data_IF_292230610252
#
_entry.id   IF_292230610252
#
_cell.length_a   1.000
_cell.length_b   1.000
_cell.length_c   1.000
_cell.angle_alpha   90.00
_cell.angle_beta   90.00
_cell.angle_gamma   90.00
#
_symmetry.space_group_name_H-M   'P 1'
#
loop_
_entity.id
_entity.type
_entity.pdbx_description
1 polymer ?
#
# COMPACT_ATOMS: atom_id res chain seq x y z
N UNK A 1 24.43 -9.70 6.66
CA UNK A 1 24.36 -9.39 5.55
C UNK A 1 25.30 -10.21 4.38
N UNK A 2 25.70 -10.12 3.10
CA UNK A 2 26.79 -10.25 2.60
C UNK A 2 27.41 -9.68 1.61
N UNK A 3 29.06 -9.55 1.82
CA UNK A 3 28.96 -8.36 0.42
C UNK A 3 30.41 -9.14 -0.11
N UNK A 4 30.42 -9.18 -1.57
CA UNK A 4 30.73 -9.63 -2.27
C UNK A 4 31.55 -8.71 -3.26
N UNK A 5 33.00 -8.71 -4.26
CA UNK A 5 33.64 -8.21 -4.93
C UNK A 5 34.10 -8.82 -5.46
N UNK A 6 34.18 -8.58 -7.53
CA UNK A 6 34.34 -9.60 -8.48
C UNK A 6 35.26 -8.53 -9.17
N UNK A 7 36.60 -9.08 -9.51
CA UNK A 7 37.69 -8.37 -10.55
C UNK A 7 37.57 -6.96 -10.14
N UNK A 8 37.36 -6.30 -9.06
CA UNK A 8 37.67 -5.14 -8.73
C UNK A 8 36.44 -4.17 -9.04
N UNK A 9 35.40 -4.99 -10.22
CA UNK A 9 34.70 -3.55 -10.61
C UNK A 9 33.34 -4.11 -10.42
N UNK A 10 33.16 -5.19 -9.96
CA UNK A 10 31.40 -5.63 -9.78
C UNK A 10 31.34 -5.75 -8.17
N UNK A 11 30.50 -5.04 -7.72
CA UNK A 11 30.03 -5.31 -6.09
C UNK A 11 28.87 -4.95 -6.04
N UNK A 12 28.65 -6.63 -5.01
CA UNK A 12 26.94 -6.74 -4.69
C UNK A 12 27.15 -7.03 -2.84
N UNK A 13 26.29 -6.56 -2.30
CA UNK A 13 25.66 -6.77 -1.04
C UNK A 13 24.49 -6.65 -0.92
N UNK A 14 24.19 -7.89 -0.37
CA UNK A 14 22.72 -8.70 0.23
C UNK A 14 22.70 -8.81 1.65
N UNK A 15 21.73 -7.76 1.89
CA UNK A 15 21.16 -7.91 3.72
C UNK A 15 19.88 -8.72 3.61
N UNK A 16 19.42 -9.45 4.42
CA UNK A 16 18.36 -10.11 5.20
C UNK A 16 18.16 -10.05 6.36
N UNK A 17 16.84 -9.07 6.88
CA UNK A 17 16.68 -8.83 8.51
C UNK A 17 15.31 -9.12 8.63
N UNK A 18 14.87 -9.29 10.16
CA UNK A 18 13.77 -9.57 10.61
C UNK A 18 13.92 -8.66 12.25
N UNK A 19 12.96 -7.57 11.92
CA UNK A 19 12.81 -6.50 13.52
C UNK A 19 11.57 -6.82 13.71
N UNK A 20 11.93 -6.99 15.08
CA UNK A 20 10.50 -6.98 15.84
C UNK A 20 10.48 -5.62 16.58
N UNK A 21 9.49 -5.10 16.64
CA UNK A 21 9.09 -3.43 17.78
C UNK A 21 8.06 -3.96 18.56
N UNK A 22 8.45 -3.51 19.84
CA UNK A 22 7.68 -4.09 21.00
C UNK A 22 7.01 -3.18 21.75
N UNK A 23 6.27 -3.41 22.44
CA UNK A 23 5.93 -2.14 23.49
C UNK A 23 5.77 -0.80 22.65
N UNK A 24 5.00 -0.12 21.67
CA UNK A 24 4.68 0.58 20.56
C UNK A 24 3.56 1.51 21.53
N UNK A 25 3.58 2.63 21.91
CA UNK A 25 3.09 3.57 21.89
C UNK A 25 1.65 3.37 21.41
N UNK A 26 0.38 2.75 21.58
CA UNK A 26 -0.82 3.01 20.84
C UNK A 26 -1.80 3.36 22.22
N UNK A 27 -2.92 4.15 21.17
CA UNK A 27 -3.89 5.09 21.74
C UNK A 27 -5.08 4.04 22.16
N UNK A 28 -5.70 3.49 23.16
CA UNK A 28 -6.43 2.35 23.34
C UNK A 28 -7.56 2.87 23.51
N UNK A 29 -9.19 2.46 22.45
CA UNK A 29 -9.68 2.59 22.76
C UNK A 29 -10.43 2.44 24.27
N UNK A 30 -10.81 3.05 25.08
CA UNK A 30 -11.98 3.14 26.00
C UNK A 30 -13.46 3.23 25.97
N UNK A 31 -14.32 2.56 26.46
CA UNK A 31 -15.47 2.92 26.17
C UNK A 31 -16.16 4.21 26.59
N UNK A 32 -16.80 4.91 26.47
CA UNK A 32 -17.35 6.45 26.46
C UNK A 32 -17.82 6.22 27.71
N UNK A 33 -18.75 5.27 28.16
CA UNK A 33 -19.03 5.19 29.50
C UNK A 33 -18.28 5.29 30.53
N UNK A 34 -17.17 5.43 30.51
CA UNK A 34 -16.18 5.36 31.23
C UNK A 34 -15.75 7.10 31.32
N UNK A 35 -16.36 8.07 30.84
CA UNK A 35 -16.04 9.35 30.59
C UNK A 35 -14.28 9.94 30.44
N UNK A 36 -13.45 8.81 30.37
CA UNK A 36 -12.02 9.07 29.99
C UNK A 36 -11.36 9.05 29.04
N UNK A 37 -10.44 9.75 29.06
CA UNK A 37 -9.88 9.83 27.31
C UNK A 37 -9.16 8.90 27.33
N UNK A 38 -9.12 8.30 26.12
CA UNK A 38 -7.74 7.11 25.74
C UNK A 38 -6.34 8.01 26.02
N UNK A 39 -5.85 6.77 26.58
CA UNK A 39 -4.44 7.38 27.05
C UNK A 39 -3.29 6.14 26.35
N UNK A 40 -2.41 6.61 26.19
CA UNK A 40 -1.01 5.72 25.04
C UNK A 40 -0.97 4.89 26.25
N UNK A 41 -0.65 3.68 25.85
CA UNK A 41 -0.13 2.57 26.34
C UNK A 41 0.62 1.61 25.60
N UNK A 42 1.32 0.63 26.02
CA UNK A 42 2.53 0.29 25.32
C UNK A 42 1.74 -1.45 25.23
N UNK A 43 1.40 -1.02 23.78
CA UNK A 43 0.30 -2.28 23.56
C UNK A 43 0.36 -2.91 22.37
N UNK A 44 1.00 -2.16 21.12
CA UNK A 44 1.06 -2.50 19.94
C UNK A 44 3.26 -3.46 19.96
N UNK A 45 2.93 -4.47 18.86
CA UNK A 45 3.92 -4.96 18.72
C UNK A 45 3.81 -5.24 16.76
N UNK A 46 4.86 -5.07 15.95
CA UNK A 46 4.98 -5.16 14.66
C UNK A 46 6.61 -5.92 14.16
N UNK A 47 6.42 -6.64 13.33
CA UNK A 47 7.08 -7.25 12.58
C UNK A 47 7.43 -6.61 11.48
N UNK A 48 9.06 -6.60 11.00
CA UNK A 48 9.60 -6.21 9.84
C UNK A 48 10.31 -7.30 9.09
N UNK A 49 9.84 -8.37 8.00
CA UNK A 49 10.58 -8.51 7.76
C UNK A 49 11.41 -8.50 6.16
N UNK A 50 12.20 -8.42 5.77
CA UNK A 50 12.81 -7.54 4.31
C UNK A 50 14.11 -7.98 4.08
N UNK A 51 14.90 -7.86 3.21
CA UNK A 51 15.89 -7.93 2.07
C UNK A 51 16.27 -6.79 1.48
N UNK A 52 17.57 -6.50 1.13
CA UNK A 52 18.46 -5.18 0.49
C UNK A 52 18.90 -5.53 -0.35
N UNK A 53 18.64 -5.58 -1.39
CA UNK A 53 20.16 -5.90 -3.01
C UNK A 53 20.32 -4.61 -3.35
N UNK A 54 22.11 -4.49 -3.25
CA UNK A 54 22.75 -3.24 -4.09
C UNK A 54 23.51 -4.23 -4.98
N UNK A 55 23.67 -3.68 -6.22
CA UNK A 55 24.94 -4.27 -6.84
C UNK A 55 25.05 -3.19 -7.60
N UNK A 56 26.82 -2.88 -8.03
CA UNK A 56 27.62 -1.85 -8.34
C UNK A 56 28.30 -2.24 -9.63
N UNK A 57 28.79 -1.61 -10.66
CA UNK A 57 29.58 -1.84 -11.31
C UNK A 57 30.52 -0.84 -11.83
N UNK A 58 31.79 -0.49 -11.84
CA UNK A 58 32.34 0.58 -11.91
C UNK A 58 33.43 0.11 -12.82
N UNK A 59 33.81 0.77 -14.23
CA UNK A 59 34.96 0.41 -14.99
C UNK A 59 35.72 1.45 -15.39
N UNK A 60 36.54 1.06 -15.82
CA UNK A 60 37.55 2.39 -16.71
C UNK A 60 37.96 2.24 -18.57
N UNK A 61 37.48 2.20 -19.05
CA UNK A 61 38.53 1.66 -20.44
C UNK A 61 38.97 3.48 -21.08
N UNK A 62 40.39 3.24 -21.12
CA UNK A 62 41.57 4.45 -21.31
C UNK A 62 40.77 5.55 -20.52
N UNK A 63 40.11 6.50 -21.41
CA UNK A 63 40.04 8.26 -20.68
C UNK A 63 38.32 8.32 -20.12
N UNK A 64 37.60 6.95 -20.58
CA UNK A 64 36.04 6.94 -20.45
C UNK A 64 35.81 5.83 -19.10
N UNK A 65 35.32 6.46 -17.90
CA UNK A 65 35.01 5.90 -16.49
C UNK A 65 33.28 5.56 -16.51
N UNK A 66 32.97 4.73 -16.70
CA UNK A 66 31.46 4.71 -16.37
C UNK A 66 31.41 3.48 -15.38
N UNK A 67 29.76 3.83 -14.41
CA UNK A 67 29.58 3.42 -13.03
C UNK A 67 27.86 2.77 -13.67
N UNK A 68 27.68 2.10 -12.93
CA UNK A 68 25.89 1.75 -12.85
C UNK A 68 25.24 1.14 -11.08
N UNK A 69 24.69 1.69 -11.18
CA UNK A 69 24.43 0.98 -9.45
C UNK A 69 22.99 0.69 -9.30
N UNK A 70 22.50 -0.41 -8.91
CA UNK A 70 21.38 -0.74 -8.93
C UNK A 70 21.12 -1.45 -7.65
N UNK A 71 20.09 -0.74 -6.71
CA UNK A 71 19.27 -1.17 -5.45
C UNK A 71 18.14 -1.75 -5.80
N UNK A 72 17.80 -2.66 -5.21
CA UNK A 72 16.31 -3.82 -4.70
C UNK A 72 15.99 -3.65 -2.94
N UNK A 73 14.94 -3.34 -2.77
CA UNK A 73 14.41 -3.37 -1.33
C UNK A 73 13.33 -4.13 -1.56
N UNK A 74 13.00 -4.94 -0.55
CA UNK A 74 11.96 -5.45 -0.20
C UNK A 74 10.93 -5.34 1.47
N UNK A 75 10.19 -5.07 1.99
CA UNK A 75 9.64 -5.12 3.36
C UNK A 75 8.54 -5.58 3.09
N UNK A 76 7.87 -6.65 4.16
CA UNK A 76 7.10 -7.47 4.64
C UNK A 76 6.57 -6.89 6.00
N UNK A 77 5.54 -5.75 6.28
CA UNK A 77 5.23 -5.05 7.54
C UNK A 77 3.95 -6.36 7.91
N UNK A 78 3.97 -6.31 9.26
CA UNK A 78 2.45 -7.23 9.84
C UNK A 78 2.90 -6.85 11.00
N UNK A 79 1.65 -6.35 11.44
CA UNK A 79 0.94 -6.20 12.73
C UNK A 79 1.05 -7.66 13.47
N UNK A 80 2.03 -8.04 14.53
CA UNK A 80 1.75 -8.88 15.04
C UNK A 80 0.93 -9.43 16.67
N UNK A 81 0.65 -8.09 16.98
CA UNK A 81 -0.23 -7.92 18.68
C UNK A 81 -0.52 -6.66 18.64
N UNK A 82 -2.24 -6.47 19.01
CA UNK A 82 -2.44 -5.03 19.55
C UNK A 82 -3.14 -4.96 20.29
N UNK A 83 -3.43 -6.21 21.33
CA UNK A 83 -4.16 -6.37 22.59
C UNK A 83 -5.51 -6.50 22.19
N UNK A 84 -6.14 -7.04 21.42
CA UNK A 84 -7.56 -6.82 20.74
C UNK A 84 -8.11 -5.41 20.44
N UNK A 85 -7.01 -4.40 20.37
CA UNK A 85 -7.55 -3.25 19.79
C UNK A 85 -8.04 -3.83 18.28
N UNK A 86 -9.25 -3.05 17.42
CA UNK A 86 -9.63 -2.83 16.50
C UNK A 86 -9.95 -1.19 16.25
N UNK A 87 -9.43 -0.94 15.14
CA UNK A 87 -9.87 0.27 14.26
C UNK A 87 -10.97 -0.02 12.84
N UNK A 88 -11.44 0.88 13.16
CA UNK A 88 -12.56 1.64 11.72
C UNK A 88 -12.16 2.27 11.57
N UNK A 89 -12.37 2.45 9.86
CA UNK A 89 -12.02 3.62 8.78
C UNK A 89 -11.47 2.66 7.72
N UNK A 90 -11.17 4.38 6.75
CA UNK A 90 -10.81 3.68 5.30
C UNK A 90 -9.22 3.01 5.61
N UNK A 91 -8.11 3.20 6.56
CA UNK A 91 -7.15 2.18 7.03
C UNK A 91 -7.53 2.00 8.07
N UNK A 92 -6.80 0.51 8.67
CA UNK A 92 -7.32 -0.55 9.92
C UNK A 92 -6.10 -0.93 10.05
N UNK A 93 -5.46 -0.82 11.58
CA UNK A 93 -4.74 -1.81 12.34
C UNK A 93 -5.04 -3.15 12.77
N UNK A 94 -5.35 -4.35 11.70
CA UNK A 94 -5.43 -5.41 12.11
C UNK A 94 -4.10 -6.54 12.43
N UNK A 95 -4.35 -7.35 13.00
CA UNK A 95 -3.57 -8.78 13.67
C UNK A 95 -3.05 -9.22 12.66
N UNK A 96 -1.96 -9.46 11.91
CA UNK A 96 -1.75 -10.22 10.31
C UNK A 96 -1.62 -9.99 9.35
N UNK A 97 -2.05 -8.11 9.67
CA UNK A 97 -1.73 -7.52 8.18
C UNK A 97 -0.66 -6.44 8.59
N UNK A 98 -0.75 -5.47 7.02
CA UNK A 98 0.31 -4.26 7.49
C UNK A 98 -0.71 -3.33 8.04
N UNK A 99 0.52 -2.55 8.87
CA UNK A 99 -0.02 -1.55 9.51
C UNK A 99 -0.71 -0.73 8.72
N UNK A 100 -1.73 0.56 9.20
CA UNK A 100 -2.37 1.20 7.79
C UNK A 100 -2.85 0.55 6.70
N UNK A 101 -3.10 -0.90 6.62
CA UNK A 101 -4.49 -1.47 6.29
C UNK A 101 -5.10 -0.73 5.32
N UNK A 102 -5.58 -0.52 4.06
CA UNK A 102 -6.98 -0.05 3.32
C UNK A 102 -7.47 -1.29 3.61
N UNK A 103 -9.14 -0.76 4.00
CA UNK A 103 -10.12 -1.81 4.05
C UNK A 103 -11.44 -1.13 3.50
N UNK A 104 -12.29 -1.94 3.14
CA UNK A 104 -13.57 -1.65 2.31
C UNK A 104 -13.97 -2.77 1.89
N UNK A 105 -15.08 -2.28 1.34
CA UNK A 105 -15.72 -3.33 0.34
C UNK A 105 -14.83 -3.46 -1.10
N UNK A 106 -14.17 -4.77 -1.35
CA UNK A 106 -13.77 -5.20 -3.00
C UNK A 106 -15.09 -5.09 -3.69
N UNK A 107 -14.44 -3.89 -4.81
CA UNK A 107 -14.98 -3.50 -5.85
C UNK A 107 -14.77 -4.57 -7.09
N UNK A 108 -15.80 -5.62 -7.87
CA UNK A 108 -15.80 -6.62 -8.84
C UNK A 108 -16.35 -5.65 -10.33
N UNK A 109 -16.32 -4.47 -10.07
CA UNK A 109 -16.52 -3.89 -11.63
C UNK A 109 -17.89 -3.24 -11.66
N UNK A 110 -18.85 -2.96 -12.30
CA UNK A 110 -19.82 -1.77 -12.63
C UNK A 110 -20.87 -2.90 -12.39
N UNK A 111 -22.12 -2.49 -12.38
CA UNK A 111 -23.67 -3.34 -12.74
C UNK A 111 -23.79 -3.10 -13.95
N UNK A 112 -24.19 -4.21 -14.85
CA UNK A 112 -25.00 -3.91 -15.70
C UNK A 112 -26.15 -4.24 -16.10
N UNK A 113 -27.03 -4.03 -17.39
CA UNK A 113 -28.76 -4.74 -17.27
C UNK A 113 -28.51 -6.26 -17.66
N UNK A 114 -27.42 -6.66 -17.93
CA UNK A 114 -26.81 -8.13 -17.69
C UNK A 114 -27.01 -9.12 -16.35
N UNK A 115 -26.79 -8.20 -15.04
CA UNK A 115 -27.32 -8.45 -13.58
C UNK A 115 -28.46 -8.25 -13.68
N UNK A 116 -29.46 -8.52 -14.22
CA UNK A 116 -30.74 -8.35 -13.92
C UNK A 116 -31.79 -9.25 -14.48
N UNK A 117 -32.37 -9.99 -14.09
CA UNK A 117 -33.12 -10.95 -15.15
C UNK A 117 -34.53 -10.12 -15.55
N UNK A 118 -34.91 -10.80 -16.57
CA UNK A 118 -36.20 -10.32 -16.95
C UNK A 118 -37.34 -10.12 -16.65
N UNK A 119 -37.33 -10.10 -15.73
CA UNK A 119 -38.35 -9.87 -14.56
C UNK A 119 -37.94 -8.33 -13.65
N UNK A 120 -36.79 -7.85 -14.01
CA UNK A 120 -36.30 -6.80 -13.50
C UNK A 120 -35.19 -7.01 -11.80
N UNK A 121 -35.71 -8.18 -11.51
CA UNK A 121 -34.32 -8.83 -10.27
C UNK A 121 -33.23 -9.06 -10.70
N UNK A 122 -32.53 -8.24 -9.54
CA UNK A 122 -30.97 -8.59 -9.44
C UNK A 122 -30.29 -9.71 -9.15
N UNK A 123 -29.24 -10.16 -9.66
CA UNK A 123 -29.17 -12.01 -10.04
C UNK A 123 -27.85 -11.92 -9.25
N UNK A 124 -27.27 -11.07 -7.78
CA UNK A 124 -26.17 -11.22 -7.77
C UNK A 124 -27.06 -10.32 -5.93
N UNK A 125 -25.79 -10.59 -4.97
CA UNK A 125 -26.04 -10.20 -3.82
C UNK A 125 -26.84 -8.41 -3.87
N UNK A 126 -27.44 -8.47 -2.74
CA UNK A 126 -28.30 -7.13 -2.48
C UNK A 126 -27.46 -5.89 -2.03
N UNK A 127 -27.17 -5.04 -2.32
CA UNK A 127 -26.43 -3.64 -2.37
C UNK A 127 -26.76 -2.72 -1.43
N UNK A 128 -26.36 -2.16 -0.61
CA UNK A 128 -27.00 -0.81 0.18
C UNK A 128 -27.46 0.09 -0.72
N UNK A 129 -28.74 0.44 -0.05
CA UNK A 129 -29.23 1.70 -0.85
C UNK A 129 -30.19 1.86 -1.96
N UNK A 130 -30.41 2.06 -2.84
CA UNK A 130 -31.06 1.75 -4.18
C UNK A 130 -29.47 2.27 -5.21
N UNK A 131 -29.56 0.75 -5.73
CA UNK A 131 -28.47 0.60 -7.32
C UNK A 131 -29.12 0.50 -8.31
N UNK A 132 -28.24 0.81 -9.86
CA UNK A 132 -29.12 0.54 -10.67
C UNK A 132 -27.94 0.11 -11.55
N UNK A 133 -27.85 -0.27 -13.11
CA UNK A 133 -26.97 -0.10 -14.01
C UNK A 133 -25.75 1.10 -13.80
N UNK A 134 -24.58 1.17 -14.13
CA UNK A 134 -23.75 1.80 -13.99
C UNK A 134 -23.21 2.21 -12.45
N UNK A 135 -23.32 1.54 -11.17
CA UNK A 135 -23.17 2.00 -10.31
C UNK A 135 -21.88 0.71 -10.35
N UNK A 136 -21.20 0.66 -8.92
CA UNK A 136 -20.25 -0.41 -8.53
C UNK A 136 -21.02 -1.70 -7.96
N UNK A 137 -20.28 -2.45 -8.91
CA UNK A 137 -20.67 -3.80 -7.93
C UNK A 137 -19.76 -4.18 -7.48
N UNK A 138 -20.01 -4.87 -5.94
CA UNK A 138 -19.03 -5.50 -4.89
C UNK A 138 -19.21 -6.63 -4.79
N UNK A 139 -18.01 -7.52 -3.84
CA UNK A 139 -18.46 -8.66 -3.58
C UNK A 139 -18.82 -9.20 -2.31
N UNK A 140 -19.92 -9.97 -2.23
CA UNK A 140 -20.37 -11.14 -1.48
C UNK A 140 -19.12 -11.69 -0.82
N UNK A 141 -18.44 -11.47 0.36
CA UNK A 141 -17.31 -12.43 0.93
C UNK A 141 -18.17 -13.85 1.60
N UNK A 142 -19.04 -13.29 2.11
CA UNK A 142 -19.16 -14.19 3.29
C UNK A 142 -20.18 -14.82 2.63
N UNK A 143 -20.96 -14.72 1.58
CA UNK A 143 -21.89 -15.31 0.66
C UNK A 143 -23.47 -15.89 1.38
N UNK A 144 -23.75 -14.48 1.63
CA UNK A 144 -25.34 -14.37 2.27
C UNK A 144 -26.28 -14.07 1.79
N UNK A 145 -26.03 -13.46 0.51
CA UNK A 145 -26.77 -12.45 -0.29
C UNK A 145 -26.79 -10.82 -0.13
N UNK A 146 -26.26 -10.36 0.83
CA UNK A 146 -26.67 -9.12 1.28
C UNK A 146 -24.93 -8.28 1.51
N UNK A 147 -24.77 -7.28 0.53
CA UNK A 147 -23.40 -6.56 0.97
C UNK A 147 -23.66 -5.65 1.96
N UNK A 148 -22.75 -5.69 2.98
CA UNK A 148 -22.76 -4.90 3.96
C UNK A 148 -21.47 -4.84 4.50
N UNK A 149 -21.88 -4.37 6.03
CA UNK A 149 -19.85 -4.29 6.72
C UNK A 149 -19.32 -5.51 7.02
N UNK A 150 -20.38 -6.62 6.57
CA UNK A 150 -19.16 -8.17 7.21
C UNK A 150 -18.59 -8.20 5.54
N UNK A 151 -19.13 -7.53 4.65
CA UNK A 151 -17.94 -8.10 3.39
C UNK A 151 -16.88 -7.04 3.18
N UNK A 152 -16.85 -6.54 3.75
CA UNK A 152 -15.70 -5.57 4.52
C UNK A 152 -14.13 -6.20 4.66
N UNK A 153 -13.10 -5.67 3.75
CA UNK A 153 -12.06 -7.04 3.49
C UNK A 153 -10.64 -6.08 3.46
N UNK A 154 -9.46 -6.18 3.73
CA UNK A 154 -8.45 -5.66 3.48
C UNK A 154 -8.01 -5.77 1.39
N UNK A 155 -8.32 -4.31 0.90
CA UNK A 155 -8.05 -3.85 -0.56
C UNK A 155 -7.09 -3.78 -0.56
N UNK A 156 -6.15 -3.28 0.48
CA UNK A 156 -5.06 -2.33 0.07
C UNK A 156 -3.55 -2.56 0.38
N UNK A 157 -2.35 -2.04 0.75
CA UNK A 157 -1.43 -2.05 1.47
C UNK A 157 -1.18 -0.81 1.50
N UNK A 158 -0.74 -0.04 2.34
CA UNK A 158 0.01 1.78 2.08
C UNK A 158 1.48 0.98 2.58
N UNK A 159 2.13 0.22 2.51
CA UNK A 159 3.80 0.28 3.40
C UNK A 159 4.08 -0.59 1.46
N UNK A 160 4.84 0.15 1.41
CA UNK A 160 5.56 -0.06 -0.36
C UNK A 160 6.12 -1.11 -0.31
N UNK A 161 6.35 -1.66 -1.12
CA UNK A 161 6.77 -3.18 -1.74
C UNK A 161 7.59 -3.05 -2.78
N UNK A 162 8.89 -3.76 -2.89
CA UNK A 162 10.00 -3.93 -4.19
C UNK A 162 10.30 -2.30 -4.43
N UNK A 163 11.10 -1.20 -3.54
CA UNK A 163 12.06 -0.19 -3.90
C UNK A 163 12.40 -0.37 -4.65
N UNK A 164 13.02 0.16 -5.72
CA UNK A 164 14.25 -0.15 -6.65
C UNK A 164 15.04 1.51 -7.11
N UNK A 165 16.18 1.58 -7.25
CA UNK A 165 16.88 2.54 -7.63
C UNK A 165 17.76 2.20 -8.60
N UNK A 166 18.08 2.89 -9.48
CA UNK A 166 19.08 2.82 -10.79
C UNK A 166 19.60 4.12 -10.80
N UNK A 167 21.45 4.37 -10.61
CA UNK A 167 22.31 5.39 -11.28
C UNK A 167 23.07 4.66 -11.99
N UNK A 168 23.23 5.56 -13.22
CA UNK A 168 23.99 5.44 -13.89
C UNK A 168 25.36 6.92 -14.16
N UNK A 169 26.33 6.65 -14.11
CA UNK A 169 27.15 7.63 -13.99
C UNK A 169 28.25 7.38 -15.11
N UNK A 170 28.95 8.54 -16.01
CA UNK A 170 30.20 8.66 -16.87
C UNK A 170 30.52 9.44 -17.15
N UNK A 171 31.80 9.81 -17.49
CA UNK A 171 32.94 11.01 -17.17
C UNK A 171 34.07 10.66 -18.58
N UNK A 172 34.06 11.02 -19.18
CA UNK A 172 34.99 11.29 -20.56
C UNK A 172 35.63 13.09 -20.71
N UNK A 173 36.76 13.19 -20.74
CA UNK A 173 37.58 13.60 -21.39
C UNK A 173 37.08 15.59 -20.22
N UNK A 174 36.53 15.11 -19.43
CA UNK A 174 36.07 16.50 -18.91
C UNK A 174 34.70 16.73 -18.86
N UNK A 175 33.50 16.11 -19.76
CA UNK A 175 32.58 15.44 -19.80
C UNK A 175 32.30 14.95 -18.16
N UNK A 176 30.78 15.30 -17.54
CA UNK A 176 29.97 14.18 -16.85
C UNK A 176 28.97 14.08 -16.99
N UNK A 177 28.38 12.33 -16.73
CA UNK A 177 27.48 12.74 -17.20
C UNK A 177 26.65 11.47 -15.81
N UNK A 178 25.37 12.03 -15.06
CA UNK A 178 24.59 10.98 -14.25
C UNK A 178 23.09 11.26 -14.54
N UNK A 179 22.61 9.89 -14.28
CA UNK A 179 21.55 9.46 -14.32
C UNK A 179 20.70 8.56 -13.32
N UNK A 180 19.90 9.00 -12.48
CA UNK A 180 19.23 8.44 -11.65
C UNK A 180 17.57 8.22 -11.57
N UNK A 181 16.94 7.36 -11.30
CA UNK A 181 15.95 7.07 -11.41
C UNK A 181 15.38 6.18 -10.08
N UNK A 182 14.16 6.19 -9.69
CA UNK A 182 13.94 5.47 -8.49
C UNK A 182 12.05 5.13 -8.71
N UNK A 183 11.86 3.86 -8.30
CA UNK A 183 10.72 3.86 -8.24
C UNK A 183 10.12 2.89 -7.16
N UNK A 184 8.70 2.37 -6.97
CA UNK A 184 8.10 1.21 -6.48
C UNK A 184 7.47 0.49 -7.31
N UNK A 185 7.56 -0.96 -7.36
CA UNK A 185 6.71 -1.64 -7.73
C UNK A 185 5.86 -1.94 -7.09
N UNK A 186 5.03 -2.19 -6.03
CA UNK A 186 3.84 -1.91 -5.33
C UNK A 186 3.49 -1.17 -4.19
N UNK A 187 2.55 -0.40 -4.02
CA UNK A 187 1.85 0.75 -2.93
C UNK A 187 0.50 1.20 -3.45
N UNK A 188 -0.33 0.43 -2.46
CA UNK A 188 -1.90 0.94 -2.58
C UNK A 188 -2.23 2.15 -1.82
N UNK A 189 -2.78 3.40 -2.54
CA UNK A 189 -3.70 4.25 -1.92
C UNK A 189 -4.59 4.74 -2.03
N UNK A 190 -5.54 5.49 -1.51
CA UNK A 190 -6.92 5.54 -1.49
C UNK A 190 -7.13 7.04 -1.89
N UNK A 191 -7.84 7.37 -2.82
CA UNK A 191 -8.56 8.88 -2.95
C UNK A 191 -9.77 8.73 -1.99
N UNK A 192 -9.87 10.50 -1.36
CA UNK A 192 -10.65 10.85 -0.53
C UNK A 192 -10.81 11.97 -0.68
N UNK A 193 -12.38 12.42 0.15
CA UNK A 193 -12.92 13.84 -0.11
C UNK A 193 -12.75 14.85 -1.32
N UNK A 194 -11.71 15.68 -1.23
CA UNK A 194 -11.84 16.65 -2.40
C UNK A 194 -11.38 15.75 -3.62
N UNK A 195 -10.06 14.71 -3.64
CA UNK A 195 -10.38 13.90 -5.09
C UNK A 195 -11.17 13.06 -5.17
N UNK A 196 -12.46 12.89 -4.91
CA UNK A 196 -13.68 11.79 -5.28
C UNK A 196 -15.00 12.30 -5.22
N UNK A 197 -14.81 13.44 -4.30
CA UNK A 197 -16.51 14.09 -4.11
C UNK A 197 -16.23 15.88 -4.86
N UNK A 198 -16.66 16.59 -5.72
CA UNK A 198 -16.35 17.81 -6.27
C UNK A 198 -17.40 18.83 -5.51
N UNK A 199 -16.48 20.00 -5.15
CA UNK A 199 -17.22 21.00 -3.65
C UNK A 199 -16.92 20.39 -2.62
N UNK A 200 -16.51 19.42 -2.47
CA UNK A 200 -16.63 19.07 -0.89
C UNK A 200 -16.09 20.24 0.46
N UNK A 201 -16.93 20.39 0.81
CA UNK A 201 -16.22 21.12 1.98
C UNK A 201 -16.30 22.83 1.31
N UNK A 202 -16.90 23.20 0.59
CA UNK A 202 -16.97 24.56 -0.21
C UNK A 202 -15.84 24.72 -1.28
N UNK A 203 -14.83 23.89 -1.27
CA UNK A 203 -13.59 23.35 -2.31
C UNK A 203 -14.41 23.45 -3.84
N UNK A 204 -13.17 23.73 -4.62
CA UNK A 204 -13.64 23.84 -6.67
C UNK A 204 -13.75 22.26 -6.77
N UNK A 205 -14.36 22.00 -7.70
CA UNK A 205 -14.25 20.87 -8.48
C UNK A 205 -13.27 20.58 -9.34
N UNK A 206 -12.25 19.74 -9.38
CA UNK A 206 -11.40 19.12 -9.88
C UNK A 206 -11.45 19.13 -11.30
N UNK A 207 -10.54 19.23 -11.98
CA UNK A 207 -10.86 19.02 -13.79
C UNK A 207 -11.04 17.23 -13.80
N UNK A 208 -10.38 16.46 -12.64
CA UNK A 208 -10.96 15.14 -13.16
C UNK A 208 -12.07 15.00 -12.41
N UNK A 209 -12.89 15.52 -12.41
CA UNK A 209 -14.61 15.54 -12.19
C UNK A 209 -15.72 15.59 -13.06
N UNK A 210 -14.87 16.05 -14.41
CA UNK A 210 -15.56 16.99 -15.45
C UNK A 210 -16.20 15.48 -16.08
N UNK A 211 -15.84 14.33 -15.95
CA UNK A 211 -15.61 13.36 -17.24
C UNK A 211 -16.53 11.69 -16.42
N UNK A 212 -16.63 12.06 -14.89
CA UNK A 212 -17.65 11.45 -14.00
C UNK A 212 -19.05 11.74 -13.24
#
# INVERSE_FOLDING_TARGET
GIDLQFFSKLSASFDYYNKKTSDILWKLNVPLIIGLNPTYQNAAKVSNKGWDLELRWNDLINDFRYGASFILSDVKNKVVDLKGISMTGLTVNREGHSINSIYGLEAIGYISEEDYNADGSYKHATQFGAFAPGDIKYKDQNNDGIINNEDEVIIGNTVPRFTYGLNLDASWKGFDFSMFWQGVGKADGYLNKQATMPFYWGASALEMHKDH
#
